data_IF_997640691154
#
_entry.id   IF_997640691154
#
_cell.length_a   1.000
_cell.length_b   1.000
_cell.length_c   1.000
_cell.angle_alpha   90.00
_cell.angle_beta   90.00
_cell.angle_gamma   90.00
#
_symmetry.space_group_name_H-M   'P 1'
#
loop_
_entity.id
_entity.type
_entity.pdbx_description
1 polymer ?
#
# COMPACT_ATOMS: atom_id res chain seq x y z
N UNK A 1 18.04 40.16 11.32
CA UNK A 1 16.78 39.27 12.06
C UNK A 1 15.52 39.37 11.40
N UNK A 2 15.30 38.33 10.23
CA UNK A 2 14.52 38.19 9.44
C UNK A 2 13.39 37.26 9.98
N UNK A 3 13.03 36.35 10.87
CA UNK A 3 12.58 35.49 11.23
C UNK A 3 11.00 35.70 10.87
N UNK A 4 10.54 36.06 10.03
CA UNK A 4 9.03 35.75 9.63
C UNK A 4 8.09 35.03 8.38
N UNK A 5 9.31 34.65 7.89
CA UNK A 5 8.29 34.03 6.35
C UNK A 5 7.54 32.27 6.94
N UNK A 6 6.39 32.17 7.17
CA UNK A 6 5.76 31.31 7.57
C UNK A 6 4.81 31.27 6.11
N UNK A 7 4.65 29.94 5.38
CA UNK A 7 4.19 29.28 4.17
C UNK A 7 2.51 29.78 4.17
N UNK A 8 2.42 30.13 5.36
CA UNK A 8 1.05 30.11 5.53
C UNK A 8 0.53 31.75 6.39
N UNK A 9 0.53 32.68 5.61
CA UNK A 9 -0.12 33.54 5.94
C UNK A 9 -1.55 34.11 5.34
N UNK A 10 -1.96 32.83 5.06
CA UNK A 10 -3.12 32.88 4.61
C UNK A 10 -3.90 31.34 5.39
N UNK A 11 -4.05 31.01 6.47
CA UNK A 11 -5.24 30.01 7.35
C UNK A 11 -6.34 29.92 6.54
N UNK A 12 -6.46 29.92 4.87
CA UNK A 12 -7.34 29.50 3.88
C UNK A 12 -7.12 28.05 3.26
N UNK A 13 -8.35 27.32 3.00
CA UNK A 13 -8.00 26.13 3.06
C UNK A 13 -7.30 26.25 1.38
N UNK A 14 -6.01 25.13 1.13
CA UNK A 14 -5.69 25.32 -0.30
C UNK A 14 -6.99 24.98 -1.20
N UNK A 15 -6.74 24.92 -2.51
CA UNK A 15 -8.05 24.47 -3.80
C UNK A 15 -7.80 23.29 -3.49
N UNK A 16 -6.26 22.23 -3.35
CA UNK A 16 -7.07 20.87 -3.11
C UNK A 16 -7.66 20.77 -2.27
N UNK A 17 -7.23 20.96 -0.78
CA UNK A 17 -8.41 21.14 0.43
C UNK A 17 -9.81 21.39 0.25
N UNK A 18 -10.28 22.24 -0.56
CA UNK A 18 -11.52 22.82 -1.21
C UNK A 18 -12.32 21.74 -2.05
N UNK A 19 -10.91 21.04 -3.09
CA UNK A 19 -11.86 20.07 -3.67
C UNK A 19 -11.76 18.47 -2.29
N UNK A 20 -11.61 18.28 -1.70
CA UNK A 20 -11.33 17.38 -1.12
C UNK A 20 -10.85 17.84 0.66
N UNK A 21 -11.98 17.91 1.47
CA UNK A 21 -11.82 18.11 2.81
C UNK A 21 -10.83 17.13 3.64
N UNK A 22 -10.18 18.11 4.82
CA UNK A 22 -8.88 17.34 5.10
C UNK A 22 -9.67 15.98 6.04
N UNK A 23 -8.74 15.04 6.12
CA UNK A 23 -9.50 13.82 7.01
C UNK A 23 -9.45 14.29 8.63
N UNK A 24 -10.04 13.62 9.43
CA UNK A 24 -9.77 13.58 10.92
C UNK A 24 -8.43 13.53 11.17
N UNK A 25 -7.61 13.58 12.15
CA UNK A 25 -5.77 13.73 12.83
C UNK A 25 -6.05 12.11 13.13
N UNK A 26 -4.34 11.92 12.35
CA UNK A 26 -4.62 10.24 12.56
C UNK A 26 -4.77 10.07 14.17
N UNK A 27 -5.10 8.80 14.06
CA UNK A 27 -5.10 7.85 15.42
C UNK A 27 -4.51 7.80 16.69
N UNK A 28 -3.19 7.36 15.54
CA UNK A 28 -1.52 7.58 16.73
C UNK A 28 -1.24 9.25 16.93
N UNK A 29 -2.03 10.08 16.71
CA UNK A 29 -1.75 11.68 17.25
C UNK A 29 -2.28 11.86 18.56
N UNK A 30 -3.64 11.43 18.58
CA UNK A 30 -4.36 11.73 20.18
C UNK A 30 -4.01 10.52 21.10
N UNK A 31 -3.29 10.78 21.95
CA UNK A 31 -3.19 10.47 23.46
C UNK A 31 -1.43 9.90 24.06
N UNK A 32 -0.66 10.38 23.95
CA UNK A 32 0.99 9.92 24.09
C UNK A 32 1.15 10.93 25.53
N UNK A 33 1.18 10.06 26.83
CA UNK A 33 1.64 10.38 27.95
C UNK A 33 2.79 9.51 28.39
N UNK A 34 3.03 7.94 26.76
CA UNK A 34 4.59 7.50 27.56
C UNK A 34 5.03 7.15 25.89
N UNK A 35 6.21 8.03 25.98
CA UNK A 35 7.35 7.71 25.27
C UNK A 35 7.91 6.20 25.10
N UNK A 36 7.35 4.71 24.26
CA UNK A 36 8.23 3.99 24.45
C UNK A 36 8.48 3.22 22.82
N UNK A 37 9.88 3.72 23.09
CA UNK A 37 10.67 3.16 21.74
C UNK A 37 11.49 1.80 21.52
N UNK A 38 10.12 0.96 21.81
CA UNK A 38 10.82 -0.21 21.24
C UNK A 38 10.61 -0.78 19.64
N UNK A 39 11.78 -1.45 19.23
CA UNK A 39 11.94 -1.50 17.70
C UNK A 39 11.37 -1.96 16.77
N UNK A 40 10.94 -1.87 15.51
CA UNK A 40 10.02 -2.55 14.39
C UNK A 40 10.33 -3.95 14.35
N UNK A 41 11.77 -4.67 14.56
CA UNK A 41 11.62 -6.06 14.63
C UNK A 41 10.82 -6.74 15.32
N UNK A 42 10.90 -6.66 17.12
CA UNK A 42 10.61 -7.43 17.52
C UNK A 42 8.74 -7.66 17.45
N UNK A 43 8.54 -6.51 17.05
CA UNK A 43 7.02 -6.19 16.87
C UNK A 43 5.71 -7.10 15.63
N UNK A 44 7.26 -7.48 14.69
CA UNK A 44 6.53 -8.43 13.67
C UNK A 44 6.35 -9.56 13.56
N UNK A 45 6.66 -10.54 14.85
CA UNK A 45 6.48 -11.60 15.30
C UNK A 45 5.50 -12.33 16.42
N UNK A 46 5.00 -11.16 17.25
CA UNK A 46 4.19 -11.26 18.77
C UNK A 46 2.79 -11.00 17.90
N UNK A 47 1.48 -10.68 16.69
CA UNK A 47 0.54 -10.50 16.71
C UNK A 47 0.53 -10.98 15.39
N UNK A 48 -0.36 -12.09 15.08
CA UNK A 48 -0.94 -12.70 14.27
C UNK A 48 -1.25 -14.34 14.38
N UNK A 49 -0.90 -14.89 15.34
CA UNK A 49 -0.93 -16.37 15.92
C UNK A 49 -2.26 -16.27 16.54
N UNK A 50 -3.00 -14.97 17.35
CA UNK A 50 -4.34 -15.15 18.14
C UNK A 50 -5.17 -14.31 16.84
N UNK A 51 -6.11 -15.41 16.22
CA UNK A 51 -7.46 -14.44 15.19
C UNK A 51 -7.84 -15.62 14.47
N UNK A 52 -9.10 -15.41 14.13
CA UNK A 52 -9.73 -16.37 13.34
C UNK A 52 -8.84 -16.52 11.99
N UNK A 53 -8.55 -17.62 11.17
CA UNK A 53 -8.26 -17.77 10.15
C UNK A 53 -7.96 -17.38 8.80
N UNK A 54 -9.24 -16.75 8.33
CA UNK A 54 -9.26 -15.91 7.55
C UNK A 54 -8.84 -14.51 7.50
N UNK A 55 -9.20 -13.84 8.58
CA UNK A 55 -8.34 -12.53 8.84
C UNK A 55 -6.82 -12.77 9.59
N UNK A 56 -6.13 -13.73 9.32
CA UNK A 56 -4.80 -13.80 9.95
C UNK A 56 -3.95 -12.55 9.57
N UNK A 57 -4.31 -13.02 7.77
CA UNK A 57 -3.15 -12.37 6.82
C UNK A 57 -3.59 -10.82 6.56
N UNK A 58 -4.71 -9.81 6.54
CA UNK A 58 -5.10 -9.01 6.92
C UNK A 58 -4.46 -8.34 7.94
N UNK A 59 -5.00 -9.22 9.44
CA UNK A 59 -4.46 -8.47 10.56
C UNK A 59 -3.31 -7.97 10.58
N UNK A 60 -2.24 -8.97 9.96
CA UNK A 60 -0.58 -8.67 9.76
C UNK A 60 -0.49 -7.66 8.78
N UNK A 61 -1.23 -7.64 7.52
CA UNK A 61 -1.06 -6.27 7.11
C UNK A 61 -1.50 -4.82 7.45
N UNK A 62 -2.55 -4.80 8.02
CA UNK A 62 -2.73 -3.46 8.78
C UNK A 62 -1.91 -3.33 10.00
N UNK A 63 -1.57 -4.47 10.46
CA UNK A 63 -0.23 -4.40 12.03
C UNK A 63 0.88 -3.62 11.11
N UNK A 64 1.61 -4.06 9.84
CA UNK A 64 2.41 -3.27 9.07
C UNK A 64 1.77 -2.46 8.37
N UNK A 65 1.25 -2.00 7.64
CA UNK A 65 0.70 -0.41 7.85
C UNK A 65 0.75 0.50 8.62
N UNK A 66 0.85 -0.01 9.63
CA UNK A 66 0.67 0.85 11.11
C UNK A 66 2.32 1.53 11.20
N UNK A 67 3.05 0.91 11.16
CA UNK A 67 4.11 0.65 11.85
C UNK A 67 4.41 1.26 10.60
N UNK A 68 4.33 1.64 9.38
CA UNK A 68 4.57 2.77 8.28
C UNK A 68 4.26 3.76 8.35
N UNK A 69 2.86 3.92 9.24
CA UNK A 69 2.78 5.65 9.40
C UNK A 69 2.94 5.82 10.67
N UNK A 70 3.43 4.96 11.39
CA UNK A 70 4.53 5.52 12.91
C UNK A 70 5.56 6.31 12.04
N UNK A 71 6.38 5.26 11.22
CA UNK A 71 7.59 5.81 10.46
C UNK A 71 7.35 7.13 9.95
N UNK A 72 6.33 7.31 9.04
CA UNK A 72 6.32 8.68 8.50
C UNK A 72 6.21 9.65 9.40
N UNK A 73 5.35 9.19 10.45
CA UNK A 73 4.84 10.50 11.64
C UNK A 73 6.38 11.20 12.30
N UNK A 74 7.06 10.35 12.88
CA UNK A 74 8.26 10.25 13.12
C UNK A 74 9.63 11.35 12.23
N UNK A 75 9.39 10.77 10.66
CA UNK A 75 10.01 11.26 9.70
C UNK A 75 9.88 12.88 9.16
N UNK A 76 8.38 13.32 9.39
CA UNK A 76 8.01 14.65 9.42
C UNK A 76 8.27 15.50 10.35
N UNK A 77 8.22 14.73 11.48
CA UNK A 77 8.96 15.25 13.04
C UNK A 77 10.33 15.85 12.86
N UNK A 78 10.85 14.74 12.18
CA UNK A 78 12.63 15.10 12.51
C UNK A 78 12.99 15.96 10.93
N UNK A 79 11.89 15.72 10.01
CA UNK A 79 12.59 17.00 8.93
C UNK A 79 11.73 18.48 9.30
N UNK A 80 11.42 18.57 10.20
CA UNK A 80 10.71 20.04 10.92
C UNK A 80 12.15 20.66 11.60
N UNK A 81 12.32 19.78 12.74
CA UNK A 81 14.01 19.83 13.87
C UNK A 81 14.71 20.21 12.94
N UNK A 82 15.06 19.20 11.43
CA UNK A 82 16.28 19.70 10.44
C UNK A 82 16.19 21.08 10.13
N UNK A 83 14.80 21.25 9.47
CA UNK A 83 14.03 23.05 9.22
C UNK A 83 15.07 23.61 9.89
N UNK A 84 14.46 23.37 11.10
CA UNK A 84 15.34 24.73 12.11
C UNK A 84 16.61 25.09 12.53
N UNK A 85 17.43 23.54 12.72
CA UNK A 85 18.55 23.66 12.82
C UNK A 85 19.59 24.27 11.84
N UNK A 86 18.69 24.22 10.53
CA UNK A 86 19.43 24.16 9.42
C UNK A 86 20.01 25.95 9.36
N UNK A 87 18.52 26.66 9.29
CA UNK A 87 17.92 28.14 9.82
C UNK A 87 19.20 28.60 10.93
N UNK A 88 19.37 27.95 12.40
CA UNK A 88 20.21 28.25 13.50
C UNK A 88 21.40 28.45 12.85
N UNK A 89 21.94 27.68 12.07
CA UNK A 89 23.63 26.94 12.13
C UNK A 89 23.87 27.77 10.58
N UNK A 90 23.07 28.55 9.80
CA UNK A 90 22.62 29.51 8.58
C UNK A 90 22.79 30.79 9.25
N UNK A 91 22.03 31.11 10.38
CA UNK A 91 22.77 32.55 10.89
C UNK A 91 23.89 33.13 11.58
N UNK A 92 25.01 32.41 11.63
CA UNK A 92 25.96 32.42 12.12
C UNK A 92 27.16 32.57 11.01
N UNK A 93 26.42 32.08 9.26
CA UNK A 93 27.21 32.36 8.52
C UNK A 93 27.32 33.44 7.58
N UNK A 94 27.83 33.74 6.25
CA UNK A 94 28.08 35.22 5.49
C UNK A 94 26.67 35.39 5.23
N UNK A 95 25.94 36.55 4.76
CA UNK A 95 25.09 37.13 4.63
C UNK A 95 24.11 36.52 3.60
N UNK A 96 24.73 35.92 2.62
CA UNK A 96 24.21 35.15 0.84
C UNK A 96 23.80 33.73 1.59
N UNK A 97 24.76 32.94 2.62
CA UNK A 97 24.84 31.45 3.04
C UNK A 97 23.18 31.60 4.05
N UNK A 98 23.13 32.94 5.02
CA UNK A 98 22.33 32.88 6.18
C UNK A 98 20.92 33.18 5.85
N UNK A 99 20.52 34.42 4.78
CA UNK A 99 19.09 34.23 3.89
C UNK A 99 18.87 32.71 3.03
N UNK A 100 19.57 32.41 2.24
CA UNK A 100 19.21 30.92 1.67
C UNK A 100 19.05 29.72 3.07
N UNK A 101 20.01 29.68 3.00
CA UNK A 101 19.56 28.33 4.47
C UNK A 101 17.90 28.60 5.68
N UNK A 102 17.90 30.46 5.65
CA UNK A 102 16.63 30.46 6.23
C UNK A 102 15.49 30.26 5.61
N UNK A 103 15.50 30.63 3.95
CA UNK A 103 14.60 30.30 2.99
C UNK A 103 14.39 28.34 2.89
N UNK A 104 15.46 27.96 2.44
CA UNK A 104 15.70 26.47 2.49
C UNK A 104 14.76 25.80 4.16
N UNK A 105 15.08 26.29 5.36
CA UNK A 105 14.08 25.58 6.17
C UNK A 105 13.14 25.93 6.10
N UNK A 106 12.23 27.05 5.72
CA UNK A 106 11.04 27.14 5.28
C UNK A 106 10.33 26.56 4.47
N UNK A 107 11.46 26.16 3.65
CA UNK A 107 10.37 24.58 2.36
C UNK A 107 10.71 23.55 3.33
N UNK A 108 12.01 23.29 3.55
CA UNK A 108 12.31 21.67 4.36
C UNK A 108 10.92 21.64 5.77
N UNK A 109 10.23 22.95 6.27
CA UNK A 109 9.08 22.95 7.26
C UNK A 109 8.08 22.29 6.81
N UNK A 110 7.70 22.90 5.76
CA UNK A 110 6.40 23.16 4.92
C UNK A 110 6.27 21.57 4.21
N UNK A 111 7.95 20.87 4.04
CA UNK A 111 7.51 19.61 3.54
C UNK A 111 7.52 18.73 4.70
N UNK A 112 7.57 18.80 5.60
CA UNK A 112 7.27 17.90 7.06
C UNK A 112 5.99 18.04 7.05
N UNK A 113 5.15 19.39 7.22
CA UNK A 113 4.23 19.80 7.48
C UNK A 113 3.33 18.56 6.15
N UNK A 114 3.98 18.62 5.04
CA UNK A 114 2.76 17.74 3.86
C UNK A 114 2.97 16.44 4.54
N UNK A 115 3.82 16.35 5.22
CA UNK A 115 4.10 14.64 5.42
C UNK A 115 3.24 14.28 6.49
N UNK A 116 2.84 15.49 7.69
CA UNK A 116 1.98 15.09 8.63
C UNK A 116 0.46 15.27 8.20
N UNK A 117 0.11 15.74 7.15
CA UNK A 117 -1.24 15.93 6.53
C UNK A 117 -1.05 15.04 5.74
N UNK A 118 -0.22 14.24 5.32
CA UNK A 118 -0.08 12.62 4.34
C UNK A 118 -0.03 11.72 5.32
N UNK A 119 -0.13 11.50 6.34
CA UNK A 119 0.26 11.03 7.42
C UNK A 119 -1.45 10.75 8.07
N UNK A 120 -2.14 11.82 7.59
CA UNK A 120 -3.86 11.86 8.60
C UNK A 120 -4.68 10.87 7.57
N UNK A 121 -4.20 11.12 5.98
CA UNK A 121 -4.74 10.56 5.19
C UNK A 121 -4.63 9.11 4.99
N UNK A 122 -3.57 8.77 5.25
CA UNK A 122 -2.51 7.22 5.25
C UNK A 122 -3.03 7.06 6.22
N UNK A 123 -3.93 7.27 7.54
CA UNK A 123 -4.76 6.68 8.46
C UNK A 123 -5.99 6.31 8.26
N UNK A 124 -6.34 6.79 7.31
CA UNK A 124 -8.27 6.25 6.36
C UNK A 124 -8.11 5.59 5.82
N UNK A 125 -6.73 5.47 4.55
CA UNK A 125 -6.33 3.83 4.44
C UNK A 125 -6.66 2.87 5.21
N UNK A 126 -5.55 3.06 6.20
CA UNK A 126 -5.47 1.73 7.25
C UNK A 126 -6.82 1.62 7.90
N UNK A 127 -7.46 2.54 8.14
CA UNK A 127 -9.06 2.13 8.99
C UNK A 127 -9.55 1.39 7.88
N UNK A 128 -9.93 2.01 6.81
CA UNK A 128 -10.62 1.38 5.86
C UNK A 128 -10.43 -0.34 5.61
N UNK A 129 -8.96 -0.37 5.72
CA UNK A 129 -8.72 -1.98 5.25
C UNK A 129 -8.64 -3.13 6.64
N UNK A 130 -8.35 -2.38 8.02
CA UNK A 130 -9.32 -2.39 8.97
C UNK A 130 -10.51 -2.77 8.90
N UNK A 131 -11.14 -2.55 8.96
CA UNK A 131 -12.63 -2.53 8.42
C UNK A 131 -13.24 -4.05 7.50
N UNK A 132 -12.38 -4.20 6.71
CA UNK A 132 -12.39 -4.85 6.08
C UNK A 132 -12.30 -6.48 6.61
N UNK A 133 -10.77 -6.11 7.32
CA UNK A 133 -10.75 -7.58 8.56
C UNK A 133 -11.64 -7.57 9.46
N UNK A 134 -12.26 -6.69 10.24
CA UNK A 134 -13.38 -6.89 10.98
C UNK A 134 -14.21 -7.34 10.36
N UNK A 135 -15.10 -7.70 9.19
CA UNK A 135 -15.91 -8.12 7.94
C UNK A 135 -15.70 -9.72 8.22
N UNK A 136 -14.22 -10.02 7.73
CA UNK A 136 -13.82 -11.52 7.63
C UNK A 136 -13.64 -12.05 8.93
N UNK A 137 -13.04 -11.40 9.92
CA UNK A 137 -13.34 -11.69 11.49
C UNK A 137 -15.15 -11.90 11.80
N UNK A 138 -16.09 -11.20 11.30
CA UNK A 138 -17.22 -11.72 11.93
C UNK A 138 -17.95 -12.64 10.66
N UNK A 139 -17.66 -13.34 9.63
CA UNK A 139 -17.95 -14.25 8.96
C UNK A 139 -17.08 -15.33 9.59
N UNK A 140 -16.68 -15.45 10.22
CA UNK A 140 -15.99 -17.01 10.60
C UNK A 140 -17.02 -17.64 11.64
N UNK A 141 -17.63 -17.24 13.04
CA UNK A 141 -18.74 -18.34 13.45
C UNK A 141 -19.63 -18.82 12.39
N UNK A 142 -19.99 -18.05 11.48
CA UNK A 142 -21.06 -18.71 10.72
C UNK A 142 -19.92 -20.08 9.51
N UNK A 143 -18.71 -20.26 9.52
CA UNK A 143 -18.48 -21.07 9.29
C UNK A 143 -18.09 -22.09 9.85
N UNK A 144 -18.02 -21.50 11.24
CA UNK A 144 -17.52 -22.56 12.42
C UNK A 144 -18.60 -23.26 13.14
N UNK A 145 -19.63 -22.59 12.58
CA UNK A 145 -21.12 -23.48 12.92
C UNK A 145 -21.59 -24.40 11.98
N UNK A 146 -21.35 -23.99 10.62
CA UNK A 146 -21.39 -25.07 9.42
C UNK A 146 -20.64 -25.99 9.56
N UNK A 147 -19.40 -26.23 9.98
CA UNK A 147 -18.32 -27.47 10.03
C UNK A 147 -19.25 -27.96 11.07
N UNK A 148 -19.28 -27.59 12.58
CA UNK A 148 -19.44 -28.31 13.73
C UNK A 148 -20.97 -29.58 13.85
N UNK A 149 -21.88 -28.44 12.83
CA UNK A 149 -22.99 -29.61 12.31
C UNK A 149 -22.34 -30.01 11.58
N UNK A 150 -22.26 -30.18 10.22
CA UNK A 150 -21.37 -31.63 9.56
C UNK A 150 -21.02 -32.40 10.48
N UNK A 151 -19.86 -31.73 11.40
CA UNK A 151 -19.35 -32.78 12.01
C UNK A 151 -19.91 -33.82 13.49
N UNK A 152 -21.51 -32.89 13.78
CA UNK A 152 -21.96 -33.68 14.45
C UNK A 152 -22.90 -34.60 13.23
N UNK A 153 -23.19 -34.29 12.46
CA UNK A 153 -23.91 -35.14 11.73
C UNK A 153 -22.93 -36.81 11.09
N UNK A 154 -22.05 -36.36 11.03
CA UNK A 154 -20.92 -37.38 10.78
C UNK A 154 -21.01 -38.33 11.78
N UNK A 155 -20.99 -37.88 13.30
CA UNK A 155 -20.34 -38.78 13.86
C UNK A 155 -21.31 -39.17 14.19
N UNK A 156 -23.02 -38.80 14.42
CA UNK A 156 -23.74 -39.58 14.64
C UNK A 156 -24.47 -40.59 13.40
N UNK A 157 -24.50 -40.35 12.51
CA UNK A 157 -24.38 -41.07 11.22
C UNK A 157 -23.20 -42.96 11.29
N UNK A 158 -22.03 -42.44 11.82
CA UNK A 158 -21.61 -43.37 12.77
C UNK A 158 -21.81 -44.44 13.47
N UNK A 159 -21.93 -43.45 14.36
CA UNK A 159 -22.09 -44.32 15.99
C UNK A 159 -23.51 -44.55 16.34
N UNK A 160 -24.91 -44.16 15.63
CA UNK A 160 -26.55 -44.12 15.69
C UNK A 160 -27.22 -43.95 14.50
N UNK A 161 -26.95 -44.81 12.96
CA UNK A 161 -27.50 -44.53 12.59
C UNK A 161 -28.76 -44.28 12.10
N UNK A 162 -29.69 -44.70 12.77
CA UNK A 162 -31.45 -44.97 13.28
C UNK A 162 -31.55 -43.54 14.01
N UNK A 163 -30.63 -42.53 14.81
CA UNK A 163 -31.11 -41.55 15.13
C UNK A 163 -31.90 -40.17 14.72
N UNK A 164 -33.15 -40.31 15.50
CA UNK A 164 -33.94 -39.12 14.76
C UNK A 164 -33.16 -37.93 14.98
N UNK A 165 -32.42 -37.51 15.38
CA UNK A 165 -31.68 -36.59 15.80
C UNK A 165 -31.04 -35.94 14.51
N UNK A 166 -30.41 -36.86 13.92
CA UNK A 166 -29.75 -36.57 12.37
C UNK A 166 -30.74 -36.14 11.35
N UNK A 167 -32.30 -35.98 11.36
CA UNK A 167 -33.02 -35.53 10.53
C UNK A 167 -33.15 -33.50 10.45
N UNK A 168 -33.30 -33.53 12.21
CA UNK A 168 -33.25 -32.22 12.60
C UNK A 168 -31.92 -31.77 12.36
N UNK A 169 -30.90 -32.10 12.19
CA UNK A 169 -29.51 -31.83 12.70
C UNK A 169 -29.05 -31.79 11.16
N UNK A 170 -29.74 -32.31 9.45
CA UNK A 170 -29.76 -32.19 8.36
C UNK A 170 -30.32 -30.56 8.22
N UNK A 171 -31.58 -30.57 8.62
CA UNK A 171 -32.07 -29.26 8.55
C UNK A 171 -31.33 -28.17 8.90
N UNK A 172 -31.19 -28.09 10.11
CA UNK A 172 -30.32 -26.71 10.55
C UNK A 172 -29.02 -26.79 9.91
N UNK A 173 -28.45 -27.81 9.07
CA UNK A 173 -27.15 -27.79 8.32
C UNK A 173 -27.87 -26.98 7.29
N UNK A 174 -28.77 -27.48 6.36
CA UNK A 174 -29.35 -26.66 5.21
C UNK A 174 -29.59 -25.27 5.71
N UNK A 175 -29.99 -24.42 6.45
CA UNK A 175 -30.02 -23.35 7.39
C UNK A 175 -28.99 -22.45 7.34
N UNK A 176 -27.93 -23.37 8.23
CA UNK A 176 -26.77 -23.00 8.37
C UNK A 176 -25.93 -22.50 6.95
N UNK A 177 -25.88 -23.29 6.35
CA UNK A 177 -25.48 -23.36 4.84
C UNK A 177 -25.92 -21.93 3.72
N UNK A 178 -26.98 -21.43 4.33
CA UNK A 178 -27.94 -20.61 3.56
C UNK A 178 -27.55 -19.44 4.25
N UNK A 179 -27.21 -19.70 5.27
CA UNK A 179 -25.99 -18.01 5.84
C UNK A 179 -24.78 -17.50 6.00
N UNK A 180 -24.26 -19.04 5.59
CA UNK A 180 -23.18 -19.18 5.02
C UNK A 180 -23.00 -18.44 3.87
N UNK A 181 -23.61 -18.90 3.04
CA UNK A 181 -23.97 -18.62 1.82
C UNK A 181 -23.78 -16.64 1.43
N UNK A 182 -25.12 -16.27 2.17
CA UNK A 182 -25.22 -14.89 2.77
C UNK A 182 -23.75 -14.11 3.10
N UNK A 183 -23.43 -14.57 4.27
CA UNK A 183 -22.41 -14.41 5.21
C UNK A 183 -21.09 -13.97 3.83
N UNK A 184 -20.82 -15.11 2.90
CA UNK A 184 -20.08 -15.01 1.86
C UNK A 184 -19.88 -14.25 0.88
N UNK A 185 -20.94 -13.65 0.94
CA UNK A 185 -21.53 -12.57 -0.74
C UNK A 185 -21.33 -12.05 -0.19
N UNK A 186 -21.52 -11.34 1.07
CA UNK A 186 -21.38 -9.71 1.58
C UNK A 186 -19.90 -9.66 1.75
N UNK A 187 -19.35 -10.51 2.26
CA UNK A 187 -18.21 -10.32 2.96
C UNK A 187 -17.71 -9.99 1.09
N UNK A 188 -17.78 -10.81 0.50
CA UNK A 188 -17.01 -10.76 -1.27
C UNK A 188 -17.71 -9.40 -1.67
N UNK A 189 -18.38 -8.91 -1.73
CA UNK A 189 -18.89 -7.57 -2.17
C UNK A 189 -18.83 -6.42 -1.37
N UNK A 190 -18.29 -6.45 -0.49
CA UNK A 190 -17.51 -5.46 0.62
C UNK A 190 -16.19 -5.38 0.38
N UNK A 191 -15.69 -6.18 0.22
CA UNK A 191 -13.70 -6.39 0.00
C UNK A 191 -13.50 -5.77 -1.34
N UNK A 192 -14.14 -6.20 -2.18
CA UNK A 192 -14.36 -5.62 -3.24
C UNK A 192 -14.32 -4.03 -3.35
N UNK A 193 -15.84 -3.82 -2.77
CA UNK A 193 -15.42 -1.87 -2.33
C UNK A 193 -14.83 -1.21 -1.75
N UNK A 194 -14.18 -1.80 -0.49
CA UNK A 194 -13.61 -1.20 0.45
C UNK A 194 -12.15 -0.99 -0.16
N UNK A 195 -11.34 -2.25 -1.01
CA UNK A 195 -10.48 -2.49 -1.12
C UNK A 195 -9.93 -1.18 -2.91
N UNK A 196 -10.76 -0.90 -3.41
CA UNK A 196 -11.09 -0.08 -4.26
C UNK A 196 -11.22 1.39 -4.43
N UNK A 197 -12.19 1.75 -3.17
CA UNK A 197 -11.99 3.02 -2.24
C UNK A 197 -10.50 3.12 -1.61
N UNK A 198 -10.16 2.03 -0.58
CA UNK A 198 -9.22 2.65 0.17
C UNK A 198 -8.04 2.51 -0.57
N UNK A 199 -7.67 2.00 -1.70
CA UNK A 199 -5.98 2.07 -2.71
C UNK A 199 -6.58 3.16 -3.52
N UNK A 200 -7.80 3.58 -4.25
CA UNK A 200 -8.33 5.10 -4.59
C UNK A 200 -7.42 6.18 -3.65
N UNK A 201 -7.81 6.01 -2.70
CA UNK A 201 -7.87 7.39 -1.60
C UNK A 201 -6.33 7.26 -1.56
N UNK A 202 -5.50 6.20 -0.78
CA UNK A 202 -4.27 6.13 -0.75
C UNK A 202 -3.25 6.36 -1.85
N UNK A 203 -3.75 6.16 -3.03
CA UNK A 203 -3.21 6.73 -4.61
C UNK A 203 -3.11 8.10 -4.86
N UNK A 204 -4.85 8.81 -4.70
CA UNK A 204 -4.58 10.08 -5.36
C UNK A 204 -4.10 11.11 -3.87
N UNK A 205 -3.79 10.78 -2.85
CA UNK A 205 -3.30 11.14 -1.47
C UNK A 205 -1.37 10.89 -1.54
N UNK A 206 -1.22 10.19 -2.06
CA UNK A 206 0.05 9.72 -2.19
C UNK A 206 0.64 11.41 -3.74
N UNK A 207 -0.02 10.92 -4.76
CA UNK A 207 0.63 12.15 -5.62
C UNK A 207 0.17 13.15 -5.46
N UNK A 208 -0.55 13.53 -4.79
CA UNK A 208 -0.78 15.10 -4.12
C UNK A 208 0.58 15.14 -3.08
N UNK A 209 0.82 14.41 -2.15
CA UNK A 209 1.90 14.83 -1.22
C UNK A 209 3.38 14.83 -2.23
N UNK A 210 3.37 13.65 -2.89
CA UNK A 210 4.76 13.53 -4.30
C UNK A 210 5.00 14.53 -5.15
N UNK A 211 3.54 15.65 -5.88
CA UNK A 211 3.58 16.64 -6.22
C UNK A 211 3.85 18.15 -5.52
N UNK A 212 3.60 18.24 -4.61
CA UNK A 212 3.83 19.35 -3.58
C UNK A 212 5.08 19.36 -2.81
N UNK A 213 5.60 18.16 -3.03
CA UNK A 213 7.23 18.34 -2.11
C UNK A 213 7.99 18.49 -3.74
N UNK A 214 7.85 17.46 -5.12
CA UNK A 214 8.49 18.44 -6.33
C UNK A 214 8.47 19.61 -6.27
N UNK A 215 7.44 20.52 -6.44
CA UNK A 215 7.10 21.56 -6.32
C UNK A 215 8.33 22.39 -5.56
N UNK A 216 8.37 21.64 -3.95
CA UNK A 216 8.74 22.56 -3.14
C UNK A 216 10.50 22.66 -3.81
N UNK A 217 11.07 21.22 -3.94
CA UNK A 217 12.32 20.68 -4.14
C UNK A 217 12.71 21.73 -5.31
N UNK A 218 11.73 22.07 -6.41
CA UNK A 218 11.91 22.80 -7.68
C UNK A 218 12.46 24.06 -7.05
N UNK A 219 11.61 25.06 -6.43
CA UNK A 219 12.24 26.58 -5.39
C UNK A 219 12.98 26.31 -4.98
N UNK A 220 13.40 25.16 -3.69
CA UNK A 220 14.67 25.05 -3.11
C UNK A 220 15.95 24.79 -3.89
N UNK A 221 16.26 24.13 -5.49
CA UNK A 221 17.18 25.34 -6.30
C UNK A 221 17.43 25.92 -7.08
N UNK A 222 16.49 26.86 -7.12
CA UNK A 222 16.46 28.06 -7.14
C UNK A 222 17.06 29.21 -6.25
N UNK A 223 16.37 28.94 -4.89
CA UNK A 223 17.08 29.39 -3.83
C UNK A 223 18.82 28.81 -4.19
N UNK A 224 19.73 27.86 -3.91
CA UNK A 224 20.57 27.90 -4.37
C UNK A 224 21.55 28.56 -4.86
N UNK A 225 20.83 28.97 -6.21
CA UNK A 225 21.36 30.28 -7.48
C UNK A 225 21.62 31.40 -6.48
N UNK A 226 21.31 31.64 -5.84
CA UNK A 226 21.50 33.14 -5.10
C UNK A 226 22.83 33.23 -4.16
N UNK A 227 23.47 31.73 -3.98
CA UNK A 227 24.61 31.60 -3.55
C UNK A 227 25.85 31.24 -4.77
N UNK A 228 26.85 32.97 -4.18
CA UNK A 228 27.94 32.97 -4.90
C UNK A 228 29.09 31.90 -4.74
N UNK A 229 29.57 30.70 -5.41
CA UNK A 229 30.36 29.95 -5.29
C UNK A 229 31.60 29.83 -5.62
N UNK A 230 31.81 31.26 -6.12
CA UNK A 230 33.26 31.96 -6.56
C UNK A 230 34.17 31.63 -5.36
N UNK A 231 35.51 31.12 -5.70
CA UNK A 231 36.42 31.20 -4.87
C UNK A 231 37.01 32.54 -4.35
N UNK A 232 37.02 32.98 -3.51
CA UNK A 232 37.38 34.18 -2.64
C UNK A 232 39.14 34.13 -2.71
N UNK A 233 39.80 35.30 -3.09
CA UNK A 233 41.17 35.26 -2.51
C UNK A 233 41.58 35.80 -1.42
N UNK A 234 42.55 35.01 -0.47
CA UNK A 234 43.20 35.48 0.60
C UNK A 234 43.21 36.49 0.51
N UNK A 235 42.81 37.31 1.49
CA UNK A 235 42.66 38.62 2.33
C UNK A 235 41.60 39.83 1.35
N UNK A 236 41.24 39.19 0.45
CA UNK A 236 40.30 40.02 -0.55
C UNK A 236 38.23 39.65 0.00
N UNK A 237 37.69 40.89 0.13
CA UNK A 237 36.28 40.08 0.97
C UNK A 237 35.38 39.56 0.00
N UNK A 238 34.37 39.25 0.24
CA UNK A 238 33.57 38.56 -0.83
C UNK A 238 32.18 39.91 -0.86
N UNK A 239 32.16 40.29 -1.94
CA UNK A 239 30.98 41.14 -2.40
C UNK A 239 29.83 41.30 -1.91
N UNK A 240 28.69 42.47 -1.33
CA UNK A 240 28.02 42.44 -0.68
C UNK A 240 26.75 42.04 -1.34
N UNK A 241 25.87 41.20 -0.54
CA UNK A 241 24.94 40.50 -0.81
C UNK A 241 23.61 41.32 -0.81
N UNK A 242 23.18 41.06 -2.55
CA UNK A 242 21.51 41.77 -2.43
C UNK A 242 20.50 41.07 -2.74
N UNK A 243 20.50 39.85 -2.72
CA UNK A 243 19.52 38.88 -2.92
C UNK A 243 17.87 38.53 -2.51
N UNK A 244 18.02 39.38 -1.08
CA UNK A 244 17.20 39.48 -0.42
C UNK A 244 15.69 39.89 -0.81
N UNK A 245 15.76 40.55 -2.28
CA UNK A 245 14.26 40.08 -2.81
C UNK A 245 13.82 38.95 -3.39
N UNK A 246 15.19 38.43 -4.67
CA UNK A 246 14.85 37.22 -4.98
C UNK A 246 14.66 36.19 -4.14
N UNK A 247 14.73 35.84 -2.78
CA UNK A 247 15.03 35.07 -2.13
C UNK A 247 13.78 35.17 -1.52
N UNK A 248 12.73 36.34 -1.13
CA UNK A 248 11.55 36.53 -1.08
C UNK A 248 10.84 36.13 -2.19
N UNK A 249 10.71 36.19 -3.00
CA UNK A 249 10.19 36.35 -4.37
C UNK A 249 9.94 34.85 -4.57
N UNK A 250 10.97 33.65 -4.70
CA UNK A 250 10.87 32.30 -4.41
C UNK A 250 10.22 31.78 -3.84
N UNK A 251 9.90 32.27 -2.51
CA UNK A 251 9.13 31.84 -1.40
C UNK A 251 7.39 31.59 -1.69
N UNK A 252 7.49 33.41 -2.27
CA UNK A 252 5.71 33.90 -2.63
C UNK A 252 5.49 32.78 -3.60
N UNK A 253 5.97 32.67 -4.78
CA UNK A 253 6.01 31.79 -5.70
C UNK A 253 5.65 30.58 -5.77
N UNK A 254 6.65 29.94 -4.64
CA UNK A 254 6.36 28.57 -4.25
C UNK A 254 4.91 28.80 -3.36
N UNK A 255 4.71 29.46 -2.22
CA UNK A 255 3.66 29.09 -1.23
C UNK A 255 2.30 29.27 -2.90
N UNK A 256 2.35 30.29 -3.78
CA UNK A 256 1.04 30.28 -4.36
C UNK A 256 1.07 29.46 -5.31
N UNK A 257 2.18 28.28 -6.06
CA UNK A 257 1.97 27.15 -6.61
C UNK A 257 1.88 25.92 -5.87
N UNK A 258 2.15 25.94 -4.59
CA UNK A 258 1.32 24.85 -3.42
C UNK A 258 -0.30 25.34 -3.05
N UNK A 259 -0.99 26.75 -2.98
CA UNK A 259 -1.60 26.69 -2.54
C UNK A 259 -3.12 26.58 -4.32
N UNK A 260 -2.16 26.83 -5.39
CA UNK A 260 -3.11 26.57 -6.16
C UNK A 260 -2.79 25.22 -7.31
N UNK A 261 -2.16 24.22 -6.40
CA UNK A 261 -2.14 22.94 -6.74
C UNK A 261 -3.63 21.99 -6.48
N UNK A 262 -4.04 22.06 -8.04
CA UNK A 262 -5.40 20.44 -8.21
C UNK A 262 -4.77 19.92 -8.80
N UNK A 263 -5.81 18.66 -8.91
CA UNK A 263 -5.39 17.32 -9.47
C UNK A 263 -5.40 17.35 -10.71
N UNK A 264 -6.17 18.49 -11.26
CA UNK A 264 -6.33 18.65 -12.79
C UNK A 264 -5.65 18.93 -13.30
N UNK A 265 -4.37 19.38 -12.77
CA UNK A 265 -3.58 20.73 -12.96
C UNK A 265 -1.91 19.74 -12.99
N UNK A 266 -2.15 18.33 -12.29
CA UNK A 266 -1.33 17.89 -12.33
C UNK A 266 -0.30 17.05 -13.18
N UNK A 267 1.11 17.51 -13.47
CA UNK A 267 1.67 17.41 -14.28
C UNK A 267 2.10 16.04 -14.25
N UNK A 268 2.44 15.04 -12.80
CA UNK A 268 1.69 13.36 -13.59
C UNK A 268 0.90 13.17 -14.01
N UNK A 269 1.04 12.59 -15.18
CA UNK A 269 -0.20 11.59 -15.73
C UNK A 269 0.25 10.34 -16.23
N UNK A 270 -0.79 8.91 -15.19
CA UNK A 270 -0.39 8.06 -16.10
C UNK A 270 -1.27 7.82 -17.73
N UNK A 271 -0.56 7.01 -18.48
CA UNK A 271 -0.88 6.91 -19.34
C UNK A 271 -0.89 5.15 -20.00
N UNK A 272 -1.89 4.41 -20.10
CA UNK A 272 -2.24 3.42 -19.85
C UNK A 272 -1.67 3.00 -21.68
N UNK A 273 -1.00 1.73 -21.94
CA UNK A 273 -0.32 1.58 -23.04
C UNK A 273 -2.14 1.03 -23.94
N UNK A 274 -2.04 1.26 -25.21
CA UNK A 274 -3.05 0.95 -25.87
C UNK A 274 -3.61 -0.68 -25.59
N UNK A 275 -2.63 -1.64 -25.66
CA UNK A 275 -2.91 -3.04 -25.30
C UNK A 275 -3.85 -3.08 -24.14
N UNK A 276 -3.60 -2.25 -22.60
CA UNK A 276 -3.84 -2.40 -21.33
C UNK A 276 -5.39 -1.48 -21.56
N UNK A 277 -5.20 -0.59 -22.56
CA UNK A 277 -6.78 0.25 -23.01
C UNK A 277 -7.58 -0.92 -23.33
N UNK A 278 -7.63 -1.46 -24.11
CA UNK A 278 -8.73 -2.41 -25.31
C UNK A 278 -8.88 -3.48 -24.22
N UNK A 279 -7.64 -3.51 -23.54
CA UNK A 279 -8.03 -5.17 -22.17
C UNK A 279 -9.22 -4.59 -21.34
N UNK A 280 -8.74 -3.35 -21.00
CA UNK A 280 -9.67 -2.49 -19.67
C UNK A 280 -10.54 -2.47 -20.23
N UNK A 281 -10.93 -1.56 -21.10
CA UNK A 281 -12.34 -1.78 -22.07
C UNK A 281 -13.19 -2.65 -22.40
N UNK A 282 -12.66 -3.91 -22.72
CA UNK A 282 -13.50 -4.75 -22.89
C UNK A 282 -13.96 -5.97 -21.68
N UNK A 283 -13.28 -5.69 -20.60
CA UNK A 283 -13.18 -5.80 -19.16
C UNK A 283 -14.46 -5.53 -18.37
N UNK A 284 -14.33 -3.70 -18.59
CA UNK A 284 -15.38 -2.84 -18.52
C UNK A 284 -16.80 -3.35 -19.19
N UNK A 285 -16.61 -3.48 -20.40
CA UNK A 285 -18.05 -3.64 -21.28
C UNK A 285 -18.47 -4.65 -20.84
N UNK A 286 -17.51 -5.94 -20.44
CA UNK A 286 -18.34 -7.50 -20.10
C UNK A 286 -18.95 -7.12 -18.63
N UNK A 287 -18.58 -6.45 -17.72
CA UNK A 287 -18.57 -6.53 -16.45
C UNK A 287 -20.26 -5.55 -16.20
N UNK A 288 -20.27 -4.79 -17.42
CA UNK A 288 -21.56 -3.70 -17.67
C UNK A 288 -22.84 -4.92 -17.88
N UNK A 289 -22.07 -5.49 -19.67
CA UNK A 289 -23.21 -6.33 -19.85
C UNK A 289 -23.69 -7.20 -18.99
N UNK A 290 -22.94 -8.20 -18.17
CA UNK A 290 -23.39 -8.76 -17.32
C UNK A 290 -24.24 -8.15 -15.91
N UNK A 291 -23.96 -6.74 -15.86
CA UNK A 291 -25.36 -6.31 -14.89
C UNK A 291 -26.50 -5.69 -15.47
N UNK A 292 -26.93 -6.42 -17.28
CA UNK A 292 -27.92 -6.45 -17.51
C UNK A 292 -28.25 -8.02 -17.47
N UNK A 293 -29.04 -8.08 -16.51
CA UNK A 293 -29.48 -9.85 -15.87
C UNK A 293 -29.17 -10.78 -16.60
N UNK A 294 -28.54 -11.49 -16.13
CA UNK A 294 -28.54 -13.09 -16.17
C UNK A 294 -29.82 -13.75 -16.20
N UNK A 295 -30.48 -13.82 -17.49
CA UNK A 295 -32.08 -14.22 -17.53
C UNK A 295 -31.49 -15.89 -17.37
N UNK A 296 -32.11 -15.93 -15.98
CA UNK A 296 -32.19 -17.38 -15.62
C UNK A 296 -33.54 -18.85 -15.97
N UNK A 297 -34.15 -17.77 -16.56
CA UNK A 297 -35.79 -18.80 -16.99
C UNK A 297 -35.01 -19.94 -18.16
N UNK A 298 -33.73 -20.13 -18.48
CA UNK A 298 -33.80 -21.37 -19.18
C UNK A 298 -32.66 -22.34 -18.53
N UNK A 299 -32.55 -22.49 -17.09
CA UNK A 299 -31.78 -23.19 -15.95
C UNK A 299 -33.22 -24.85 -15.84
N UNK A 300 -34.15 -24.18 -15.64
CA UNK A 300 -35.51 -25.44 -15.40
C UNK A 300 -35.40 -25.78 -17.23
N UNK A 301 -34.11 -26.83 -17.37
CA UNK A 301 -34.50 -27.93 -18.55
C UNK A 301 -35.41 -29.05 -17.68
N UNK A 302 -36.64 -29.53 -18.19
CA UNK A 302 -37.14 -31.02 -17.55
C UNK A 302 -36.20 -31.35 -17.66
N UNK A 303 -36.03 -32.38 -16.36
CA UNK A 303 -35.87 -33.88 -16.57
C UNK A 303 -36.81 -34.66 -17.43
N UNK A 304 -36.62 -35.00 -18.68
CA UNK A 304 -37.26 -35.72 -19.61
C UNK A 304 -37.06 -37.38 -18.75
N UNK A 305 -38.02 -37.49 -18.28
CA UNK A 305 -38.27 -38.99 -17.26
C UNK A 305 -38.13 -40.33 -18.86
N UNK A 306 -37.20 -40.65 -18.63
CA UNK A 306 -36.91 -41.88 -19.61
C UNK A 306 -35.27 -42.30 -20.10
N UNK A 307 -35.10 -43.07 -18.82
CA UNK A 307 -34.28 -44.02 -19.38
C UNK A 307 -32.85 -43.92 -20.30
N UNK A 308 -31.32 -43.86 -19.82
CA UNK A 308 -30.43 -44.51 -20.12
C UNK A 308 -29.29 -44.57 -19.48
N UNK A 309 -28.82 -45.41 -18.45
CA UNK A 309 -27.83 -45.50 -18.13
C UNK A 309 -26.07 -46.18 -18.78
N UNK A 310 -26.62 -45.62 -19.77
CA UNK A 310 -25.32 -46.39 -20.61
C UNK A 310 -24.92 -45.01 -21.69
N UNK A 311 -23.92 -44.67 -21.77
CA UNK A 311 -22.93 -44.21 -22.77
C UNK A 311 -21.97 -43.30 -22.45
N UNK A 312 -20.61 -43.89 -21.14
CA UNK A 312 -19.29 -43.52 -21.20
C UNK A 312 -18.82 -43.98 -21.80
N UNK A 313 -18.24 -43.75 -22.72
CA UNK A 313 -17.60 -44.02 -23.82
C UNK A 313 -17.48 -43.66 -25.58
N UNK A 314 -16.26 -43.08 -25.54
CA UNK A 314 -15.73 -42.67 -27.18
C UNK A 314 -15.97 -41.18 -26.88
N UNK A 315 -15.06 -40.36 -26.46
CA UNK A 315 -14.54 -39.26 -27.67
C UNK A 315 -13.01 -38.95 -27.13
N UNK A 316 -12.20 -39.84 -26.96
CA UNK A 316 -10.74 -39.87 -26.97
C UNK A 316 -9.99 -40.31 -28.74
N UNK A 317 -9.49 -39.49 -29.06
CA UNK A 317 -8.74 -39.90 -30.30
C UNK A 317 -9.23 -38.95 -31.96
N UNK A 318 -8.64 -37.99 -31.95
CA UNK A 318 -7.67 -37.59 -33.24
C UNK A 318 -8.00 -36.27 -33.72
N UNK A 319 -6.88 -35.42 -33.72
CA UNK A 319 -6.21 -34.65 -34.67
C UNK A 319 -4.95 -34.21 -34.48
N UNK A 320 -4.03 -35.29 -34.79
CA UNK A 320 -2.31 -34.67 -35.56
C UNK A 320 -2.72 -34.80 -36.44
N UNK A 321 -2.34 -34.21 -37.74
CA UNK A 321 -0.21 -33.60 -37.29
C UNK A 321 -0.41 -32.54 -38.61
N UNK A 322 0.57 -31.69 -38.40
CA UNK A 322 1.31 -31.34 -39.39
C UNK A 322 2.57 -30.89 -38.57
N UNK A 323 4.10 -31.50 -39.27
CA UNK A 323 5.31 -31.49 -38.58
C UNK A 323 6.19 -31.10 -39.75
N UNK A 324 7.36 -30.05 -39.46
CA UNK A 324 8.38 -30.26 -40.29
C UNK A 324 9.51 -29.91 -39.18
N UNK A 325 10.76 -30.61 -39.35
CA UNK A 325 11.15 -31.54 -38.68
C UNK A 325 12.59 -30.08 -39.12
N UNK A 326 13.66 -29.94 -38.26
CA UNK A 326 14.92 -29.87 -38.60
C UNK A 326 15.67 -30.59 -37.61
N UNK A 327 15.66 -31.54 -37.46
CA UNK A 327 17.07 -32.36 -36.11
C UNK A 327 18.54 -32.24 -36.51
N UNK A 328 19.01 -32.30 -35.64
CA UNK A 328 20.83 -33.10 -35.24
C UNK A 328 21.31 -31.88 -34.14
N UNK A 329 21.83 -32.67 -32.66
CA UNK A 329 21.47 -34.23 -32.12
C UNK A 329 22.45 -33.86 -31.25
N UNK A 330 21.85 -34.46 -29.94
CA UNK A 330 22.98 -34.28 -28.89
C UNK A 330 23.87 -36.04 -29.00
N UNK A 331 25.27 -35.84 -28.16
CA UNK A 331 25.98 -37.35 -27.83
C UNK A 331 26.96 -36.76 -26.50
N UNK A 332 26.85 -37.72 -25.83
CA UNK A 332 27.45 -37.83 -24.47
C UNK A 332 28.52 -38.55 -24.72
N UNK A 333 29.37 -38.32 -24.25
CA UNK A 333 30.45 -39.12 -23.41
C UNK A 333 31.85 -38.69 -23.08
N UNK A 334 31.87 -38.68 -21.36
CA UNK A 334 32.22 -39.81 -20.53
C UNK A 334 33.71 -39.63 -20.23
N UNK A 335 34.20 -39.80 -19.08
CA UNK A 335 35.66 -40.38 -18.62
C UNK A 335 36.52 -39.57 -18.42
N UNK A 336 37.04 -38.91 -17.44
CA UNK A 336 37.36 -39.51 -16.33
C UNK A 336 38.75 -39.13 -15.61
N UNK A 337 38.84 -39.05 -13.87
CA UNK A 337 38.60 -39.68 -12.77
C UNK A 337 39.39 -39.60 -12.04
N UNK A 338 39.22 -39.56 -10.43
CA UNK A 338 39.53 -40.39 -9.12
C UNK A 338 40.72 -39.09 -8.83
N UNK A 339 41.14 -39.16 -7.68
CA UNK A 339 41.17 -39.84 -5.99
C UNK A 339 41.21 -38.63 -4.94
N UNK A 340 41.28 -38.62 -4.35
CA UNK A 340 40.99 -39.51 -2.85
C UNK A 340 42.21 -38.68 -2.13
N UNK A 341 41.43 -38.77 -0.33
CA UNK A 341 42.03 -39.28 1.06
C UNK A 341 42.94 -37.89 1.86
N UNK A 342 42.04 -37.00 2.51
CA UNK A 342 42.37 -37.64 3.84
C UNK A 342 43.68 -37.76 4.40
N UNK A 343 44.05 -36.48 5.85
CA UNK A 343 45.06 -36.72 7.11
C UNK A 343 45.35 -35.14 6.96
N UNK A 344 45.85 -34.72 8.30
CA UNK A 344 45.93 -34.53 9.65
C UNK A 344 47.05 -33.54 10.16
N UNK A 345 46.37 -33.23 11.18
CA UNK A 345 47.40 -32.71 12.31
C UNK A 345 48.45 -31.32 12.76
N UNK A 346 48.08 -30.89 13.07
CA UNK A 346 49.22 -29.61 14.44
C UNK A 346 50.21 -28.83 12.98
N UNK A 347 50.10 -27.82 13.76
CA UNK A 347 50.96 -27.12 15.15
C UNK A 347 50.68 -25.54 15.56
N UNK A 348 50.29 -25.53 16.87
CA UNK A 348 50.61 -24.00 17.50
C UNK A 348 52.09 -23.49 17.37
N UNK A 349 52.43 -22.22 16.83
CA UNK A 349 52.96 -20.81 17.88
C UNK A 349 52.93 -19.73 17.34
N UNK A 350 52.48 -18.96 18.73
CA UNK A 350 52.58 -18.02 19.65
C UNK A 350 53.66 -16.98 19.24
N UNK A 351 53.50 -15.90 19.23
CA UNK A 351 54.23 -14.66 19.56
C UNK A 351 54.86 -13.78 18.63
N UNK A 352 54.61 -12.58 18.45
CA UNK A 352 55.40 -11.32 18.73
C UNK A 352 54.37 -10.35 18.75
#
# INVERSE_FOLDING_TARGET
MHRTYSMRQTRAPTASQLQNPPPPPSSTKSGRLFKSSFGHALRRNAGGAFGPDLAKKLSQLVKMEKNVMRSLETVARERMEVAQQLSIWGEAGDEDVSDVTDKLGVLLYEIGELEDQYVDRYDQYRVTMKSIRNIEASVQPSRDRKQKITDQIAQLKYKEPNSPKIVVLEQELVRAEAESLVAEAQLSNITREKVKAAYTYQFDALREHCEKVAIIAGYGKHLLELIDDTPVTPGETRQAYDGYEASKAIIQDCEDALTNWVTSNAVVSSKLSTRARTLSQRRRNNIRNRGEGHDLSGQDVPLNDGSSWTARDRDLDSDEEEEEEDARGSILDSDGGLNGESRGRTQEAVAA
#
